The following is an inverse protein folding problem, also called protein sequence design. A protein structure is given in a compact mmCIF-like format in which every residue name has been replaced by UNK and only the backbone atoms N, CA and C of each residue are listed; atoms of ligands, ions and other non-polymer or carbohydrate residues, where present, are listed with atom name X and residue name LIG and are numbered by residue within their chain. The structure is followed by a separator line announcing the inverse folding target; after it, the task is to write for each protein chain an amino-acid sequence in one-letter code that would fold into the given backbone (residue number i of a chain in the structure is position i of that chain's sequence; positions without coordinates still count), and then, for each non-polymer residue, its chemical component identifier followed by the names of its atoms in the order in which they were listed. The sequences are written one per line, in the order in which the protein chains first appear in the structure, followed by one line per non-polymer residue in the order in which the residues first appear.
data_IF_856772303228
#
_entry.id   IF_856772303228
#
_cell.length_a   1.000
_cell.length_b   1.000
_cell.length_c   1.000
_cell.angle_alpha   90.00
_cell.angle_beta   90.00
_cell.angle_gamma   90.00
#
_symmetry.space_group_name_H-M   'P 1'
#
loop_
_entity.id
_entity.type
_entity.pdbx_description
1 polymer ?
#
# COMPACT_ATOMS: atom_id res chain seq x y z
N UNK A 1 15.03 20.93 -19.91
CA UNK A 1 13.94 20.76 -19.10
C UNK A 1 14.70 19.26 -18.55
N UNK A 2 14.56 19.09 -17.32
CA UNK A 2 15.07 17.76 -16.28
C UNK A 2 13.97 16.80 -16.79
N UNK A 3 14.87 15.61 -16.66
CA UNK A 3 14.37 14.61 -17.07
C UNK A 3 12.98 14.16 -16.20
N UNK A 4 11.84 13.66 -16.43
CA UNK A 4 10.65 13.28 -15.66
C UNK A 4 11.56 11.78 -14.72
N UNK A 5 11.41 11.79 -13.93
CA UNK A 5 12.01 10.48 -12.56
C UNK A 5 10.81 9.48 -13.50
N UNK A 6 11.37 8.28 -13.04
CA UNK A 6 10.64 6.86 -13.59
C UNK A 6 9.34 6.97 -12.34
N UNK A 7 9.19 7.09 -11.37
CA UNK A 7 8.19 7.16 -10.79
C UNK A 7 7.26 8.39 -10.74
N UNK A 8 8.15 9.61 -11.53
CA UNK A 8 6.90 10.36 -12.12
C UNK A 8 6.05 9.74 -13.10
N UNK A 9 6.82 9.19 -14.30
CA UNK A 9 6.35 8.70 -15.57
C UNK A 9 5.27 7.73 -15.13
N UNK A 10 5.33 6.55 -13.81
CA UNK A 10 4.74 5.47 -13.40
C UNK A 10 3.77 6.07 -13.05
N UNK A 11 3.26 7.29 -12.40
CA UNK A 11 2.18 8.17 -11.72
C UNK A 11 0.98 8.51 -12.81
N UNK A 12 2.05 8.73 -13.71
CA UNK A 12 1.16 9.77 -15.19
C UNK A 12 0.51 8.64 -16.12
N UNK A 13 0.93 7.64 -16.10
CA UNK A 13 0.52 6.69 -16.18
C UNK A 13 1.35 6.11 -18.32
N UNK A 14 2.24 6.64 -17.26
CA UNK A 14 3.37 6.45 -19.18
C UNK A 14 4.51 5.41 -18.80
N UNK A 15 4.99 4.92 -20.35
CA UNK A 15 5.95 3.44 -19.81
C UNK A 15 6.80 4.48 -19.13
N UNK A 16 7.86 3.18 -18.27
CA UNK A 16 8.52 3.78 -17.25
C UNK A 16 9.14 2.13 -17.26
N UNK A 17 10.64 2.70 -16.38
CA UNK A 17 11.34 1.29 -15.63
C UNK A 17 11.24 0.96 -14.66
N UNK A 18 10.59 -0.38 -14.06
CA UNK A 18 10.34 -0.94 -13.13
C UNK A 18 11.22 -1.29 -12.30
N UNK A 19 12.10 -1.25 -12.94
CA UNK A 19 13.27 -1.67 -12.25
C UNK A 19 14.68 -0.73 -12.11
N UNK A 20 14.39 0.88 -12.13
CA UNK A 20 14.47 2.06 -11.30
C UNK A 20 15.00 2.09 -9.89
N UNK A 21 16.12 1.87 -9.70
CA UNK A 21 16.60 2.07 -8.48
C UNK A 21 16.29 2.67 -7.05
N UNK A 22 15.24 3.70 -7.46
CA UNK A 22 14.74 4.30 -6.18
C UNK A 22 13.13 3.68 -6.02
N UNK A 23 12.70 3.48 -7.20
CA UNK A 23 11.49 2.14 -7.32
C UNK A 23 11.63 0.92 -6.58
N UNK A 24 12.52 0.68 -6.61
CA UNK A 24 12.96 -0.45 -5.90
C UNK A 24 13.19 -0.36 -4.61
N UNK A 25 13.98 0.34 -4.46
CA UNK A 25 14.41 0.77 -2.98
C UNK A 25 13.07 1.08 -1.84
N UNK A 26 11.88 1.34 -2.52
CA UNK A 26 10.70 1.64 -1.89
C UNK A 26 10.03 0.09 -1.70
N UNK A 27 10.15 -0.56 -3.32
CA UNK A 27 9.39 -1.99 -2.59
C UNK A 27 10.20 -2.41 -1.89
N UNK A 28 11.25 -2.81 -1.29
CA UNK A 28 11.91 -3.37 -0.29
C UNK A 28 11.60 -2.84 1.15
N UNK A 29 11.44 -1.77 0.95
CA UNK A 29 10.97 -0.55 2.34
C UNK A 29 9.45 -1.46 2.93
N UNK A 30 8.83 -1.59 2.11
CA UNK A 30 7.23 -1.94 1.74
C UNK A 30 7.10 -3.36 2.33
N UNK A 31 8.46 -4.30 1.40
CA UNK A 31 8.49 -5.81 2.02
C UNK A 31 8.89 -6.47 3.18
N UNK A 32 10.01 -5.43 3.42
CA UNK A 32 9.74 -5.38 5.12
C UNK A 32 8.78 -4.85 6.21
N UNK A 33 8.10 -4.04 5.35
CA UNK A 33 6.52 -3.64 6.60
C UNK A 33 5.88 -4.85 6.46
N UNK A 34 5.33 -5.20 5.24
CA UNK A 34 4.43 -6.28 4.92
C UNK A 34 5.08 -7.44 5.83
N UNK A 35 5.88 -7.83 5.97
CA UNK A 35 6.74 -8.83 6.70
C UNK A 35 6.11 -8.93 8.16
N UNK A 36 6.52 -7.41 8.59
CA UNK A 36 6.38 -7.26 10.13
C UNK A 36 4.42 -6.98 10.10
N UNK A 37 4.04 -6.74 9.59
CA UNK A 37 2.10 -6.68 9.44
C UNK A 37 2.13 -8.04 9.55
N UNK A 38 2.17 -9.01 8.61
CA UNK A 38 1.62 -10.22 8.57
C UNK A 38 2.01 -11.16 9.68
N UNK A 39 2.79 -10.85 10.51
CA UNK A 39 3.36 -11.65 11.60
C UNK A 39 3.30 -11.26 12.64
N UNK A 40 2.52 -9.50 13.06
CA UNK A 40 2.46 -9.13 14.30
C UNK A 40 0.97 -10.04 14.74
N UNK A 41 0.69 -10.13 16.17
CA UNK A 41 -0.59 -10.88 16.57
C UNK A 41 -1.58 -9.74 17.35
N UNK A 42 -1.06 -8.40 17.34
CA UNK A 42 -1.81 -7.87 18.32
C UNK A 42 -2.19 -6.90 17.22
N UNK A 43 -3.22 -6.33 17.02
CA UNK A 43 -4.36 -5.56 16.35
C UNK A 43 -3.48 -3.68 16.38
N UNK A 44 -2.99 -3.41 17.47
CA UNK A 44 -2.50 -2.14 17.96
C UNK A 44 -1.54 -2.38 16.86
N UNK A 45 -0.11 -2.91 16.71
CA UNK A 45 0.84 -3.26 16.35
C UNK A 45 0.67 -3.20 14.96
N UNK A 46 -1.00 -3.56 14.22
CA UNK A 46 -0.85 -4.09 12.72
C UNK A 46 -1.64 -2.50 12.65
N UNK A 47 -1.91 -1.36 13.37
CA UNK A 47 -2.29 -0.57 13.11
C UNK A 47 -1.42 0.29 12.80
N UNK A 48 -0.32 0.66 14.00
CA UNK A 48 0.80 1.37 13.58
C UNK A 48 1.87 0.87 12.33
N UNK A 49 2.06 0.04 12.13
CA UNK A 49 2.83 -0.79 10.98
C UNK A 49 1.56 -0.30 9.49
N UNK A 50 0.58 -0.52 9.61
CA UNK A 50 -0.36 -0.07 8.56
C UNK A 50 -0.50 1.65 8.30
N UNK A 51 -0.25 2.31 9.55
CA UNK A 51 -0.11 3.52 9.25
C UNK A 51 1.31 4.51 8.15
N UNK A 52 2.88 3.73 8.81
CA UNK A 52 3.73 3.71 8.35
C UNK A 52 3.77 3.51 6.84
N UNK A 53 3.32 2.29 6.52
CA UNK A 53 3.42 1.67 5.04
C UNK A 53 2.07 2.71 4.01
N UNK A 54 0.55 2.82 4.48
CA UNK A 54 -0.41 3.04 3.35
C UNK A 54 0.09 4.69 3.16
N UNK A 55 -0.54 5.36 2.27
CA UNK A 55 -0.66 6.69 2.22
C UNK A 55 -1.67 7.23 2.79
N UNK A 56 -2.94 6.61 3.26
CA UNK A 56 -3.92 7.08 4.25
C UNK A 56 -4.22 5.87 4.57
N UNK A 57 -4.85 5.04 6.00
CA UNK A 57 -5.61 4.78 6.98
C UNK A 57 -6.77 5.44 7.27
N UNK A 58 -8.31 5.73 7.10
CA UNK A 58 -8.96 6.10 7.70
C UNK A 58 -9.49 5.49 9.20
N UNK A 59 -10.77 5.94 10.08
CA UNK A 59 -10.82 5.28 11.20
C UNK A 59 -11.96 4.23 10.96
N UNK A 60 -10.93 3.54 11.78
CA UNK A 60 -11.79 2.08 12.13
C UNK A 60 -11.06 1.07 10.94
N UNK A 61 -10.68 1.13 10.17
CA UNK A 61 -10.36 0.67 9.15
C UNK A 61 -9.49 -0.67 9.25
N UNK A 62 -9.73 -1.42 8.41
CA UNK A 62 -9.25 -2.91 9.16
C UNK A 62 -8.69 -3.77 8.25
N UNK A 63 -7.14 -4.26 7.65
CA UNK A 63 -7.04 -5.09 7.11
C UNK A 63 -6.47 -6.58 7.77
N UNK A 64 -7.35 -7.33 7.29
CA UNK A 64 -7.06 -8.97 8.46
C UNK A 64 -5.16 -9.26 7.34
N UNK A 65 -4.88 -9.87 7.81
CA UNK A 65 -3.25 -10.62 7.46
C UNK A 65 -3.65 -11.69 6.80
N UNK A 66 -2.98 -12.42 5.65
CA UNK A 66 -1.49 -11.66 4.93
C UNK A 66 -2.30 -10.45 4.19
N UNK A 67 -1.42 -9.72 3.99
CA UNK A 67 -2.14 -8.80 2.96
C UNK A 67 -0.74 -8.20 2.29
N UNK A 68 -1.09 -7.64 1.39
CA UNK A 68 -0.03 -7.55 0.26
C UNK A 68 -0.51 -6.27 -0.81
N UNK A 69 0.93 -5.78 -1.23
CA UNK A 69 1.01 -4.46 -2.04
C UNK A 69 2.14 -4.00 -2.43
N UNK A 70 2.38 -3.47 -3.22
CA UNK A 70 3.87 -2.82 -3.87
C UNK A 70 4.58 -1.55 -3.46
N UNK A 71 3.69 -0.64 -3.04
CA UNK A 71 4.62 0.58 -2.72
C UNK A 71 3.97 1.10 -1.55
N UNK A 72 2.34 0.49 -0.99
CA UNK A 72 1.59 1.19 0.20
C UNK A 72 1.45 2.46 0.09
N UNK A 73 2.39 3.52 -0.51
CA UNK A 73 2.03 5.00 0.07
C UNK A 73 0.90 5.57 -0.98
N UNK A 74 0.69 4.78 -2.58
CA UNK A 74 -0.39 4.82 -3.34
C UNK A 74 -1.96 4.62 -2.82
N UNK A 75 -2.09 3.77 -2.01
CA UNK A 75 -3.20 3.59 -1.19
C UNK A 75 -3.66 4.26 -0.34
N UNK A 76 -5.26 4.91 -0.42
CA UNK A 76 -5.98 5.67 0.66
C UNK A 76 -7.27 4.89 0.94
N UNK A 77 -7.29 4.58 2.37
CA UNK A 77 -8.04 4.03 2.67
C UNK A 77 -9.54 4.92 3.28
N UNK A 78 -10.40 4.83 3.27
CA UNK A 78 -12.03 5.87 3.62
C UNK A 78 -11.77 4.88 5.27
N UNK A 79 -12.64 5.41 5.79
CA UNK A 79 -13.16 5.44 7.36
C UNK A 79 -13.80 3.86 7.47
N UNK A 80 -14.09 2.89 8.37
CA UNK A 80 -14.28 1.44 8.42
C UNK A 80 -14.03 0.74 6.91
N UNK A 81 -12.92 1.04 6.82
CA UNK A 81 -12.82 -0.34 5.27
C UNK A 81 -12.65 -1.12 5.93
N UNK A 82 -13.14 -2.57 5.69
CA UNK A 82 -12.69 -4.04 5.88
C UNK A 82 -11.85 -4.81 4.55
N UNK A 83 -10.82 -4.86 4.99
CA UNK A 83 -10.22 -5.83 3.44
C UNK A 83 -10.05 -7.02 3.83
N UNK A 84 -10.79 -8.01 3.86
CA UNK A 84 -10.18 -9.39 4.31
C UNK A 84 -9.03 -10.10 3.46
N UNK A 85 -8.76 -11.80 4.16
CA UNK A 85 -7.49 -12.19 4.08
C UNK A 85 -7.21 -12.28 2.54
N UNK A 86 -5.82 -12.24 2.54
CA UNK A 86 -5.42 -12.58 1.47
C UNK A 86 -5.65 -11.22 0.07
N UNK A 87 -6.07 -10.79 0.31
CA UNK A 87 -6.28 -8.94 -0.37
C UNK A 87 -4.73 -8.64 -1.01
N UNK A 88 -4.29 -8.27 -2.09
CA UNK A 88 -3.44 -8.05 -2.89
C UNK A 88 -3.54 -6.64 -3.51
N UNK A 89 -3.34 -5.66 -3.12
CA UNK A 89 -3.29 -4.49 -4.26
C UNK A 89 -1.97 -4.38 -5.17
N UNK A 90 -2.13 -4.07 -6.36
CA UNK A 90 -0.80 -3.22 -7.10
C UNK A 90 -1.04 -1.99 -6.80
N UNK A 91 -0.78 -1.16 -6.44
CA UNK A 91 -0.37 0.29 -6.09
C UNK A 91 0.33 1.23 -7.06
N UNK A 92 0.54 0.62 -8.46
CA UNK A 92 1.77 1.21 -9.30
C UNK A 92 1.28 2.74 -9.64
N UNK A 93 0.14 3.08 -9.13
CA UNK A 93 -0.78 4.09 -9.14
C UNK A 93 -1.94 4.24 -7.83
N UNK A 94 -2.37 5.69 -7.76
CA UNK A 94 -3.39 5.69 -6.50
C UNK A 94 -4.30 5.12 -6.28
N UNK A 95 -4.65 4.26 -5.80
CA UNK A 95 -5.97 3.46 -5.54
C UNK A 95 -6.91 4.17 -3.84
N UNK A 96 -8.01 4.96 -3.96
CA UNK A 96 -8.49 4.69 -3.18
C UNK A 96 -9.84 3.89 -2.68
N UNK A 97 -10.12 4.02 -1.85
CA UNK A 97 -11.40 3.40 -1.14
C UNK A 97 -12.24 4.30 -0.78
N UNK A 98 -13.92 4.24 -0.93
CA UNK A 98 -14.71 5.05 -0.34
C UNK A 98 -15.17 4.25 1.38
N UNK A 99 -15.92 5.26 1.95
CA UNK A 99 -15.91 4.52 3.36
C UNK A 99 -16.92 3.80 3.86
N UNK A 100 -17.05 2.88 4.64
CA UNK A 100 -17.53 1.45 4.74
C UNK A 100 -17.45 0.29 3.47
N UNK A 101 -16.31 0.73 3.09
CA UNK A 101 -15.95 -0.56 1.54
C UNK A 101 -15.90 -1.98 2.58
N UNK A 102 -15.89 -2.98 1.48
CA UNK A 102 -15.71 -4.29 2.23
C UNK A 102 -15.39 -5.12 1.10
N UNK A 103 -13.95 -5.78 0.72
CA UNK A 103 -13.03 -6.38 -0.45
C UNK A 103 -12.55 -7.19 0.27
N UNK A 104 -13.13 -8.35 -0.37
CA UNK A 104 -12.96 -9.63 -0.41
C UNK A 104 -11.43 -10.32 -1.02
N UNK A 105 -10.95 -11.62 -0.54
CA UNK A 105 -9.46 -11.89 -1.30
C UNK A 105 -9.70 -11.85 -2.94
#
# INVERSE_FOLDING_TARGET
MPSRTEREKMLAGEAYNCLDADLELERQKVKRLLRLYNLAEAAAERQTILRQMLGRVGRESIIEPPFYCVYGQHIHLGDHVYLNVLCTILDCNQVRTGHHATIGP
#
